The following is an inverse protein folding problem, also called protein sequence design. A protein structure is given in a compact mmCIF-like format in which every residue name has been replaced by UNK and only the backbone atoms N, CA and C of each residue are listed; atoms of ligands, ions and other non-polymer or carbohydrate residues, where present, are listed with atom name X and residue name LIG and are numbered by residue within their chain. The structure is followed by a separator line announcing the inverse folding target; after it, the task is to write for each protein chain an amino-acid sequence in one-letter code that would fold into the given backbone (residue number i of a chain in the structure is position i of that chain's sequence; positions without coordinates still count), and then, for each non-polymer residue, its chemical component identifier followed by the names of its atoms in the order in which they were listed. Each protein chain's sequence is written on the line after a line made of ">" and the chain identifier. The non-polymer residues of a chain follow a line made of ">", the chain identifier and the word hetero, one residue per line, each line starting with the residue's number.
data_IF_413768195834
#
_entry.id   IF_413768195834
#
_cell.length_a   1.000
_cell.length_b   1.000
_cell.length_c   1.000
_cell.angle_alpha   90.00
_cell.angle_beta   90.00
_cell.angle_gamma   90.00
#
_symmetry.space_group_name_H-M   'P 1'
#
loop_
_entity.id
_entity.type
_entity.pdbx_description
1 polymer ?
#
# COMPACT_ATOMS: atom_id res chain seq x y z
N UNK A 1 -7.38 41.01 4.71
CA UNK A 1 -8.27 39.94 4.28
C UNK A 1 -7.85 38.67 3.59
N UNK A 2 -7.79 37.75 3.82
CA UNK A 2 -7.26 36.76 2.83
C UNK A 2 -7.74 35.39 3.80
N UNK A 3 -8.67 34.98 3.81
CA UNK A 3 -9.39 33.50 4.42
C UNK A 3 -9.50 33.03 3.23
N UNK A 4 -8.64 32.04 3.10
CA UNK A 4 -8.42 31.07 1.46
C UNK A 4 -7.70 30.07 2.10
N UNK A 5 -7.96 28.74 1.65
CA UNK A 5 -7.07 27.38 2.72
C UNK A 5 -6.73 26.68 3.86
N UNK A 6 -7.28 27.19 4.50
CA UNK A 6 -7.11 26.02 5.92
C UNK A 6 -7.90 24.98 5.88
N UNK A 7 -6.88 23.93 4.89
CA UNK A 7 -7.88 22.76 4.82
C UNK A 7 -8.35 22.59 6.12
N UNK A 8 -10.03 21.99 5.55
CA UNK A 8 -10.74 21.74 6.42
C UNK A 8 -10.23 20.29 7.47
N UNK A 9 -9.98 20.36 8.39
CA UNK A 9 -9.46 19.24 9.14
C UNK A 9 -10.72 17.94 9.21
N UNK A 10 -10.79 17.24 8.52
CA UNK A 10 -12.18 15.81 8.65
C UNK A 10 -11.64 15.18 9.80
N UNK A 11 -12.78 15.48 10.82
CA UNK A 11 -11.97 14.40 12.22
C UNK A 11 -12.91 12.71 12.02
N UNK A 12 -12.14 12.03 11.49
CA UNK A 12 -12.46 10.82 10.85
C UNK A 12 -12.73 9.47 12.44
N UNK A 13 -13.99 9.04 12.34
CA UNK A 13 -13.85 8.19 13.84
C UNK A 13 -13.16 6.72 13.91
N UNK A 14 -12.82 6.71 14.68
CA UNK A 14 -11.71 5.63 14.85
C UNK A 14 -11.85 4.43 14.23
N UNK A 15 -13.36 3.58 14.09
CA UNK A 15 -13.44 2.55 13.58
C UNK A 15 -13.40 2.68 11.94
N UNK A 16 -14.28 3.93 11.30
CA UNK A 16 -13.29 4.19 10.08
C UNK A 16 -12.06 4.33 9.61
N UNK A 17 -11.11 5.05 10.27
CA UNK A 17 -10.11 4.72 10.05
C UNK A 17 -9.78 3.27 10.07
N UNK A 18 -9.85 2.48 11.20
CA UNK A 18 -9.16 1.27 11.38
C UNK A 18 -9.79 0.03 10.10
N UNK A 19 -10.96 0.28 9.83
CA UNK A 19 -12.11 -0.14 8.72
C UNK A 19 -11.29 0.28 7.44
N UNK A 20 -11.25 1.67 7.09
CA UNK A 20 -10.35 1.64 5.67
C UNK A 20 -9.13 1.34 5.70
N UNK A 21 -8.28 1.03 6.57
CA UNK A 21 -6.88 0.86 6.82
C UNK A 21 -7.07 -0.70 6.29
N UNK A 22 -7.00 -1.36 7.10
CA UNK A 22 -7.88 -2.83 6.80
C UNK A 22 -8.37 -2.99 5.69
N UNK A 23 -8.87 -2.63 5.15
CA UNK A 23 -9.82 -3.05 3.83
C UNK A 23 -8.79 -2.89 3.06
N UNK A 24 -8.41 -1.77 2.55
CA UNK A 24 -7.57 -1.09 1.83
C UNK A 24 -6.17 -2.50 2.26
N UNK A 25 -5.42 -2.79 2.78
CA UNK A 25 -4.32 -3.55 2.89
C UNK A 25 -4.99 -4.68 2.24
N UNK A 26 -6.14 -4.78 2.64
CA UNK A 26 -6.25 -6.62 2.54
C UNK A 26 -6.81 -6.50 1.10
N UNK A 27 -7.15 -5.31 0.26
CA UNK A 27 -7.27 -5.31 -0.89
C UNK A 27 -6.13 -4.86 -1.56
N UNK A 28 -5.50 -4.29 -1.67
CA UNK A 28 -3.92 -4.39 -2.24
C UNK A 28 -2.81 -5.83 -2.14
N UNK A 29 -3.23 -6.47 -0.88
CA UNK A 29 -2.79 -7.87 -0.91
C UNK A 29 -3.43 -8.74 -2.52
N UNK A 30 -4.71 -9.03 -1.82
CA UNK A 30 -5.31 -9.31 -2.77
C UNK A 30 -5.16 -8.53 -4.97
N UNK A 31 -4.96 -7.40 -4.75
CA UNK A 31 -5.34 -6.99 -6.02
C UNK A 31 -3.53 -7.25 -6.46
N UNK A 32 -2.46 -7.32 -5.54
CA UNK A 32 -1.19 -7.48 -5.88
C UNK A 32 -1.19 -8.74 -6.64
N UNK A 33 -1.37 -10.07 -5.57
CA UNK A 33 -0.89 -11.71 -5.86
C UNK A 33 -1.81 -11.92 -6.68
N UNK A 34 -3.09 -11.49 -7.33
CA UNK A 34 -4.18 -11.67 -8.55
C UNK A 34 -3.21 -11.40 -10.26
N UNK A 35 -2.80 -10.28 -9.47
CA UNK A 35 -1.93 -9.06 -10.82
C UNK A 35 -0.92 -9.99 -11.00
N UNK A 36 0.03 -10.80 -10.17
CA UNK A 36 0.44 -11.55 -10.38
C UNK A 36 0.28 -12.65 -10.85
N UNK A 37 -1.00 -13.72 -10.56
CA UNK A 37 -1.13 -14.72 -11.16
C UNK A 37 -1.79 -14.62 -12.47
N UNK A 38 -2.20 -13.94 -12.81
CA UNK A 38 -2.55 -13.19 -13.82
C UNK A 38 -1.04 -12.98 -14.78
N UNK A 39 -0.73 -12.28 -14.77
CA UNK A 39 0.77 -12.46 -15.04
C UNK A 39 1.64 -13.82 -15.54
N UNK A 40 1.76 -14.51 -14.39
CA UNK A 40 1.92 -15.88 -14.33
C UNK A 40 1.22 -16.89 -15.69
N UNK A 41 -0.10 -16.58 -15.72
CA UNK A 41 -0.89 -17.69 -16.73
C UNK A 41 -0.47 -16.83 -17.90
N UNK A 42 -0.38 -15.45 -18.31
CA UNK A 42 -0.53 -15.19 -19.19
C UNK A 42 0.82 -15.13 -19.78
N UNK A 43 1.87 -15.58 -19.24
CA UNK A 43 3.41 -15.59 -19.86
C UNK A 43 3.64 -17.00 -19.62
N UNK A 44 2.77 -17.90 -18.76
CA UNK A 44 2.90 -19.23 -18.51
C UNK A 44 4.44 -19.64 -18.01
N UNK A 45 4.22 -18.72 -16.90
CA UNK A 45 5.35 -18.57 -15.84
C UNK A 45 6.43 -17.98 -16.59
N UNK A 46 6.87 -17.23 -16.99
CA UNK A 46 7.75 -16.90 -17.96
C UNK A 46 8.72 -17.51 -18.89
N UNK A 47 7.78 -18.76 -19.01
CA UNK A 47 8.59 -19.56 -20.19
C UNK A 47 7.69 -19.54 -21.57
N UNK A 48 6.65 -18.52 -21.90
CA UNK A 48 5.95 -18.53 -23.03
C UNK A 48 6.87 -17.71 -23.84
N UNK A 49 6.88 -18.42 -25.70
CA UNK A 49 7.71 -17.37 -26.15
C UNK A 49 6.61 -16.02 -26.73
N UNK A 50 7.47 -14.89 -27.14
CA UNK A 50 6.60 -13.81 -26.92
C UNK A 50 5.26 -13.84 -27.98
N UNK A 51 5.66 -14.89 -29.15
CA UNK A 51 4.15 -14.64 -30.05
C UNK A 51 2.98 -15.49 -29.13
N UNK A 52 3.23 -16.36 -27.75
CA UNK A 52 2.24 -17.04 -27.54
C UNK A 52 1.34 -16.44 -26.01
N UNK A 53 2.18 -14.78 -25.69
CA UNK A 53 1.64 -14.27 -24.50
C UNK A 53 0.66 -13.76 -24.76
N UNK A 54 -0.26 -14.00 -24.01
CA UNK A 54 -1.64 -13.36 -23.78
C UNK A 54 -1.63 -12.17 -22.95
N UNK A 55 -1.29 -10.93 -24.13
CA UNK A 55 -1.62 -9.56 -23.97
C UNK A 55 -2.09 -8.78 -23.16
N UNK A 56 -3.46 -9.26 -23.38
CA UNK A 56 -4.72 -8.87 -22.49
C UNK A 56 -4.59 -9.18 -21.24
N UNK A 57 -4.10 -10.42 -20.95
CA UNK A 57 -4.20 -11.04 -19.59
C UNK A 57 -3.02 -10.44 -18.92
N UNK A 58 -1.56 -10.41 -19.75
CA UNK A 58 -0.33 -9.45 -18.58
C UNK A 58 -0.53 -8.21 -18.80
N UNK A 59 -1.28 -6.71 -19.41
CA UNK A 59 -1.80 -5.79 -19.26
C UNK A 59 -3.16 -6.12 -18.07
N UNK A 60 -3.68 -6.57 -17.75
CA UNK A 60 -4.55 -7.07 -16.69
C UNK A 60 -3.70 -6.97 -15.44
N UNK A 61 -3.04 -7.89 -15.53
CA UNK A 61 -2.18 -8.38 -14.59
C UNK A 61 -1.22 -6.98 -13.66
N UNK A 62 -0.09 -6.50 -14.93
CA UNK A 62 0.61 -4.53 -14.50
C UNK A 62 -0.71 -4.33 -14.06
N UNK A 63 -2.08 -4.21 -14.30
CA UNK A 63 -3.07 -2.79 -14.15
C UNK A 63 -3.51 -3.30 -12.51
N UNK A 64 -3.33 -4.71 -12.64
CA UNK A 64 -4.20 -4.94 -10.83
C UNK A 64 -3.01 -5.09 -9.92
N UNK A 65 -1.25 -4.91 -9.97
CA UNK A 65 -0.20 -4.86 -9.18
C UNK A 65 -0.37 -3.51 -9.01
N UNK A 66 -0.12 -2.55 -10.21
CA UNK A 66 0.13 -0.95 -10.11
C UNK A 66 -1.24 -0.30 -8.99
N UNK A 67 -2.89 -1.13 -9.26
CA UNK A 67 -4.00 -0.39 -8.21
C UNK A 67 -3.53 -0.51 -6.89
N UNK A 68 -3.50 -2.26 -7.05
CA UNK A 68 -2.71 -2.38 -5.59
C UNK A 68 -1.37 -1.98 -4.97
N UNK A 69 -0.67 -1.33 -5.40
CA UNK A 69 0.26 -0.51 -4.89
C UNK A 69 -0.03 0.85 -4.57
N UNK A 70 -1.01 1.18 -5.49
CA UNK A 70 -1.62 2.85 -5.10
C UNK A 70 -2.36 2.71 -4.08
N UNK A 71 -3.40 1.43 -3.69
CA UNK A 71 -4.15 1.49 -2.79
C UNK A 71 -3.52 1.56 -1.22
N UNK A 72 -2.11 0.75 -1.23
CA UNK A 72 -1.02 0.37 -0.15
C UNK A 72 -0.54 1.50 0.28
N UNK A 73 -0.01 2.45 -0.78
CA UNK A 73 0.24 3.94 -0.63
C UNK A 73 -0.68 4.66 -0.36
N UNK A 74 -1.70 5.13 -0.36
CA UNK A 74 -2.86 5.67 0.51
C UNK A 74 -2.91 5.31 1.45
N UNK A 75 -2.99 4.04 2.05
CA UNK A 75 -3.18 3.64 2.98
C UNK A 75 -2.02 4.13 3.77
N UNK A 76 -0.83 3.61 3.85
CA UNK A 76 0.34 4.10 4.36
C UNK A 76 0.46 5.73 4.68
N UNK A 77 -0.58 5.99 4.22
CA UNK A 77 -0.85 7.87 4.58
C UNK A 77 -1.65 8.05 6.17
N UNK A 78 -2.36 6.98 6.02
CA UNK A 78 -3.34 7.48 7.17
C UNK A 78 -2.40 6.18 8.42
N UNK A 79 -2.00 7.25 9.49
CA UNK A 79 -1.25 6.59 10.30
C UNK A 79 -2.16 7.25 11.92
N UNK A 80 -2.13 5.88 12.90
CA UNK A 80 -2.90 6.61 14.39
C UNK A 80 -2.08 7.61 14.95
N UNK A 81 -3.34 8.80 15.46
CA UNK A 81 -2.54 10.11 16.46
C UNK A 81 -1.84 8.69 17.39
N UNK A 82 -0.89 8.47 17.49
CA UNK A 82 -0.11 8.28 17.96
C UNK A 82 1.32 6.86 18.00
N UNK A 83 1.83 6.77 16.70
CA UNK A 83 2.82 5.86 16.23
C UNK A 83 3.62 6.52 15.54
N UNK A 84 4.18 7.86 16.52
CA UNK A 84 5.46 8.62 16.59
C UNK A 84 6.24 7.99 17.30
N UNK A 85 7.11 7.76 16.67
CA UNK A 85 8.20 6.90 17.04
C UNK A 85 8.93 7.84 18.87
N UNK A 86 8.35 6.97 20.13
CA UNK A 86 9.77 7.38 21.02
C UNK A 86 10.61 6.62 21.08
N UNK A 87 11.81 7.31 19.74
CA UNK A 87 12.57 6.56 19.65
C UNK A 87 13.67 7.48 20.06
N UNK A 88 13.38 7.77 22.11
CA UNK A 88 14.81 8.36 22.65
C UNK A 88 14.59 7.28 24.07
N UNK A 89 14.54 6.17 24.00
CA UNK A 89 15.58 4.87 24.41
C UNK A 89 16.99 5.67 24.79
N UNK A 90 17.30 6.30 25.69
CA UNK A 90 18.78 7.30 25.76
C UNK A 90 19.35 6.12 25.21
N UNK A 91 20.70 6.76 24.76
CA UNK A 91 22.23 6.14 24.54
C UNK A 91 22.44 6.04 25.93
N UNK A 92 22.29 4.46 26.60
CA UNK A 92 22.75 4.28 27.53
C UNK A 92 24.53 3.85 27.55
N UNK A 93 25.50 5.03 28.08
CA UNK A 93 26.95 5.20 28.02
C UNK A 93 26.89 3.57 28.82
N UNK A 94 27.93 2.91 28.17
CA UNK A 94 27.98 1.44 29.26
C UNK A 94 29.59 2.11 30.51
N UNK A 95 28.80 2.74 31.37
CA UNK A 95 30.08 2.58 32.54
C UNK A 95 30.43 1.65 32.68
N UNK A 96 31.97 1.38 32.25
CA UNK A 96 33.04 0.46 32.65
C UNK A 96 34.05 1.19 33.55
N UNK A 97 33.49 0.72 34.78
CA UNK A 97 34.79 0.73 35.78
C UNK A 97 35.54 -0.44 35.71
#
# INVERSE_FOLDING_TARGET
>A
MSDESRGRDVVVPERLYKSVTVFSTLFAVVAVVGGFIALDVATNAGRAAAADVNVLVAVLGVLLIAAGGLVYAFASRFRASGMAKDKDSGDETPDNG
#
